data_IF_491342010294
#
_entry.id   IF_491342010294
#
_cell.length_a   1.000
_cell.length_b   1.000
_cell.length_c   1.000
_cell.angle_alpha   90.00
_cell.angle_beta   90.00
_cell.angle_gamma   90.00
#
_symmetry.space_group_name_H-M   'P 1'
#
loop_
_entity.id
_entity.type
_entity.pdbx_description
1 polymer ?
#
# COMPACT_ATOMS: atom_id res chain seq x y z
N UNK A 1 -9.19 -6.41 -3.88
CA UNK A 1 -8.49 -6.44 -3.01
C UNK A 1 -7.41 -5.07 -2.48
N UNK A 2 -7.77 -4.85 -1.54
CA UNK A 2 -7.39 -3.09 -1.06
C UNK A 2 -5.71 -3.42 -0.23
N UNK A 3 -5.02 -2.15 -0.37
CA UNK A 3 -3.75 -2.23 -0.01
C UNK A 3 -4.14 -1.75 1.75
N UNK A 4 -3.66 -2.21 2.35
CA UNK A 4 -3.99 -2.41 3.83
C UNK A 4 -3.62 -0.58 4.74
N UNK A 5 -2.21 -0.56 3.77
CA UNK A 5 -1.73 1.06 4.31
C UNK A 5 -2.52 1.80 3.57
N UNK A 6 -2.25 2.30 2.50
CA UNK A 6 -2.95 3.15 1.95
C UNK A 6 -4.38 2.99 1.03
N UNK A 7 -4.93 2.13 1.18
CA UNK A 7 -6.30 1.64 0.94
C UNK A 7 -6.89 1.88 -0.61
N UNK A 8 -5.49 1.95 -1.33
CA UNK A 8 -5.76 1.98 -2.64
C UNK A 8 -6.27 0.44 -3.24
N UNK A 9 -7.36 0.71 -4.15
CA UNK A 9 -8.05 -0.70 -5.09
C UNK A 9 -6.88 -1.04 -6.10
N UNK A 10 -6.36 -0.32 -6.97
CA UNK A 10 -5.66 -0.38 -8.06
C UNK A 10 -4.04 -0.11 -8.08
N UNK A 11 -3.31 -0.99 -8.13
CA UNK A 11 -2.08 -1.38 -8.42
C UNK A 11 -1.46 -2.01 -9.55
N UNK A 12 -0.44 -2.15 -9.65
CA UNK A 12 0.66 -3.03 -11.34
C UNK A 12 0.31 -4.38 -10.59
N UNK A 13 0.76 -4.28 -9.14
CA UNK A 13 1.29 -5.27 -8.46
C UNK A 13 0.72 -5.33 -7.18
N UNK A 14 0.23 -6.79 -6.58
CA UNK A 14 0.08 -6.70 -5.16
C UNK A 14 1.38 -7.33 -4.53
N UNK A 15 1.88 -7.16 -3.44
CA UNK A 15 2.76 -7.27 -2.83
C UNK A 15 1.76 -8.13 -1.11
N UNK A 16 2.12 -8.84 -0.63
CA UNK A 16 1.72 -9.14 1.05
C UNK A 16 2.90 -9.00 1.96
N UNK A 17 2.43 -8.87 3.19
CA UNK A 17 3.49 -8.59 4.32
C UNK A 17 4.13 -10.02 4.47
N UNK A 18 5.15 -9.76 4.98
CA UNK A 18 5.61 -10.88 5.73
C UNK A 18 4.91 -12.14 6.27
N UNK A 19 4.02 -11.85 7.38
CA UNK A 19 3.23 -12.41 8.07
C UNK A 19 1.78 -13.02 6.66
N UNK A 20 2.16 -12.72 6.11
CA UNK A 20 0.80 -12.99 5.00
C UNK A 20 -0.65 -12.12 5.37
N UNK A 21 -0.32 -11.71 6.25
CA UNK A 21 -2.01 -11.47 6.62
C UNK A 21 -2.39 -9.89 6.09
N UNK A 22 -1.67 -9.35 5.49
CA UNK A 22 -1.93 -7.87 4.86
C UNK A 22 -1.51 -7.89 3.71
N UNK A 23 -2.46 -7.31 2.46
CA UNK A 23 -2.33 -7.11 1.17
C UNK A 23 -1.84 -5.87 0.92
N UNK A 24 -0.39 -5.15 0.00
CA UNK A 24 -0.15 -4.16 0.04
C UNK A 24 0.14 -3.69 -1.60
N UNK A 25 0.01 -2.28 -1.60
CA UNK A 25 0.28 -1.98 -2.94
C UNK A 25 1.56 -2.04 -3.57
N UNK A 26 2.24 -1.83 -4.54
CA UNK A 26 3.55 -2.15 -5.13
C UNK A 26 3.95 -0.75 -4.19
N UNK A 27 3.94 0.37 -4.49
CA UNK A 27 4.21 1.74 -3.79
C UNK A 27 4.90 1.35 -1.61
N UNK A 28 3.06 0.52 -1.08
CA UNK A 28 3.42 0.30 0.01
C UNK A 28 4.23 -0.65 0.58
N UNK A 29 4.57 -1.81 0.07
CA UNK A 29 5.54 -3.00 0.27
C UNK A 29 6.75 -2.71 -0.17
N UNK A 30 7.08 -2.10 -1.87
CA UNK A 30 8.42 -1.41 -1.30
C UNK A 30 8.40 -0.70 -0.59
N UNK A 31 8.03 0.64 -0.17
CA UNK A 31 8.84 0.96 1.08
C UNK A 31 8.97 0.47 2.16
N UNK A 32 7.88 -0.47 3.14
CA UNK A 32 8.04 -1.50 3.93
C UNK A 32 9.27 -2.18 4.26
N UNK A 33 9.62 -2.90 2.54
CA UNK A 33 10.52 -3.47 2.39
C UNK A 33 12.12 -2.74 2.84
N UNK A 34 12.06 -1.33 2.21
CA UNK A 34 13.52 -0.78 2.15
C UNK A 34 13.49 -0.10 3.92
N UNK A 35 12.56 0.24 4.31
CA UNK A 35 12.43 0.83 5.76
C UNK A 35 11.85 0.57 6.71
N UNK A 36 11.69 -0.91 6.44
CA UNK A 36 11.12 -1.44 8.05
C UNK A 36 9.62 -1.10 8.17
N UNK A 37 9.01 -0.02 7.74
CA UNK A 37 8.07 0.69 8.39
C UNK A 37 7.00 1.30 7.48
N UNK A 38 6.23 1.51 7.81
CA UNK A 38 4.55 1.99 6.74
C UNK A 38 5.09 3.58 6.17
N UNK A 39 4.44 3.30 4.65
CA UNK A 39 4.80 4.62 4.08
C UNK A 39 4.06 5.34 4.76
N UNK A 40 4.54 6.63 5.16
CA UNK A 40 3.45 7.48 5.53
C UNK A 40 2.87 8.41 4.38
N UNK A 41 1.69 8.37 4.47
CA UNK A 41 0.57 9.38 3.58
C UNK A 41 0.49 9.98 4.31
N UNK A 42 1.14 10.92 3.33
CA UNK A 42 1.12 12.57 3.42
C UNK A 42 -0.01 12.86 2.34
N UNK A 43 -1.45 13.16 3.61
CA UNK A 43 -2.93 12.96 3.45
C UNK A 43 -2.80 14.01 1.88
N UNK A 44 -3.02 13.12 0.89
CA UNK A 44 -3.74 13.39 -0.58
C UNK A 44 -4.73 12.10 -0.56
N UNK A 45 -5.92 12.14 0.01
CA UNK A 45 -7.15 11.58 -0.36
C UNK A 45 -7.66 12.61 -1.97
N UNK A 46 -6.38 11.73 -2.83
CA UNK A 46 -7.09 11.60 -4.61
C UNK A 46 -8.53 10.86 -4.18
N UNK A 47 -9.54 11.63 -3.38
CA UNK A 47 -10.97 10.44 -4.35
C UNK A 47 -10.53 10.89 -5.35
N UNK A 48 -10.77 9.50 -6.26
CA UNK A 48 -11.12 8.76 -7.42
C UNK A 48 -12.35 9.56 -7.65
N UNK A 49 -11.93 10.95 -8.39
CA UNK A 49 -13.47 11.63 -8.17
C UNK A 49 -12.81 11.23 -10.04
N UNK A 50 -14.31 10.62 -10.39
CA UNK A 50 -15.07 9.95 -11.67
C UNK A 50 -15.13 11.47 -12.39
#
# INVERSE_FOLDING_TARGET
LECFNCKVTQTPLWRRTLDRKHSLCNACGLYYKQYNGHRPLHIRHKPSLS
#
